data_IF_672194591422
#
_entry.id   IF_672194591422
#
_cell.length_a   1.000
_cell.length_b   1.000
_cell.length_c   1.000
_cell.angle_alpha   90.00
_cell.angle_beta   90.00
_cell.angle_gamma   90.00
#
_symmetry.space_group_name_H-M   'P 1'
#
loop_
_entity.id
_entity.type
_entity.pdbx_description
1 polymer ?
#
# COMPACT_ATOMS: atom_id res chain seq x y z
N UNK A 1 22.54 9.87 1.25
CA UNK A 1 23.00 8.27 1.94
C UNK A 1 21.83 7.28 0.93
N UNK A 2 22.60 6.93 -0.04
CA UNK A 2 21.59 5.71 -0.52
C UNK A 2 21.66 4.68 0.47
N UNK A 3 20.80 4.15 1.06
CA UNK A 3 20.60 2.46 1.75
C UNK A 3 20.39 1.87 0.31
N UNK A 4 20.59 0.71 0.11
CA UNK A 4 20.46 -0.75 -0.34
C UNK A 4 19.31 -1.34 0.43
N UNK A 5 17.98 -1.71 0.30
CA UNK A 5 17.80 -2.36 1.33
C UNK A 5 18.37 -3.65 1.66
N UNK A 6 17.86 -4.24 2.94
CA UNK A 6 18.71 -5.27 3.56
C UNK A 6 17.78 -6.74 2.63
N UNK A 7 18.74 -7.55 1.75
CA UNK A 7 17.98 -8.70 1.35
C UNK A 7 18.48 -9.77 2.18
N UNK A 8 17.65 -10.00 3.23
CA UNK A 8 17.68 -11.85 3.75
C UNK A 8 17.16 -13.19 2.70
N UNK A 9 18.53 -14.15 2.87
CA UNK A 9 18.57 -14.59 1.90
C UNK A 9 18.20 -16.05 3.00
N UNK A 10 16.93 -16.39 2.32
CA UNK A 10 16.60 -18.10 3.33
C UNK A 10 17.11 -18.91 2.45
N UNK A 11 17.35 -19.91 2.67
CA UNK A 11 17.66 -21.33 2.16
C UNK A 11 16.51 -22.09 1.89
N UNK A 12 16.25 -22.33 0.73
CA UNK A 12 14.94 -23.06 0.30
C UNK A 12 13.62 -22.91 -0.21
N UNK A 13 13.81 -22.04 -1.50
CA UNK A 13 13.08 -21.84 -2.36
C UNK A 13 11.83 -22.77 -2.99
N UNK A 14 10.45 -23.19 -1.90
CA UNK A 14 9.19 -23.41 -1.80
C UNK A 14 8.55 -22.41 -1.73
N UNK A 15 8.26 -21.39 -2.91
CA UNK A 15 7.75 -20.29 -2.27
C UNK A 15 7.62 -19.44 -3.47
N UNK A 16 6.95 -17.90 -3.70
CA UNK A 16 6.65 -17.50 -4.80
C UNK A 16 7.64 -16.83 -5.50
N UNK A 17 7.86 -16.71 -6.31
CA UNK A 17 9.17 -16.63 -7.05
C UNK A 17 10.03 -14.96 -6.28
N UNK A 18 11.15 -15.05 -5.70
CA UNK A 18 11.57 -13.55 -5.53
C UNK A 18 11.66 -12.50 -6.64
N UNK A 19 11.73 -11.32 -6.38
CA UNK A 19 11.34 -10.22 -7.20
C UNK A 19 12.74 -9.88 -7.96
N UNK A 20 13.83 -10.21 -7.34
CA UNK A 20 15.34 -10.37 -8.08
C UNK A 20 15.21 -11.48 -8.81
N UNK A 21 14.30 -12.42 -9.16
CA UNK A 21 14.49 -13.02 -10.50
C UNK A 21 13.27 -12.98 -11.68
N UNK A 22 12.74 -11.68 -11.59
CA UNK A 22 11.97 -11.32 -12.18
C UNK A 22 12.96 -10.75 -13.50
N UNK A 23 12.85 -11.07 -14.61
CA UNK A 23 13.54 -10.25 -15.60
C UNK A 23 13.31 -8.67 -16.39
N UNK A 24 13.21 -7.72 -14.98
CA UNK A 24 12.49 -6.60 -15.63
C UNK A 24 12.72 -5.80 -14.68
N UNK A 25 12.30 -4.75 -14.99
CA UNK A 25 12.38 -3.32 -13.97
C UNK A 25 12.03 -3.26 -12.72
N UNK A 26 12.22 -3.29 -11.31
CA UNK A 26 11.97 -3.83 -10.40
C UNK A 26 12.45 -2.57 -9.61
N UNK A 27 11.60 -2.06 -8.80
CA UNK A 27 11.68 -0.98 -7.70
C UNK A 27 10.90 -1.41 -6.33
N UNK A 28 11.85 -1.27 -5.16
CA UNK A 28 11.28 -1.25 -3.61
C UNK A 28 11.32 -0.18 -2.76
N UNK A 29 10.64 0.50 -2.34
CA UNK A 29 10.63 1.15 -1.16
C UNK A 29 9.92 0.71 0.51
N UNK A 30 11.11 0.70 0.83
CA UNK A 30 10.84 0.11 2.48
C UNK A 30 10.70 0.61 3.21
N UNK A 31 9.70 0.07 4.52
CA UNK A 31 10.05 0.73 5.44
C UNK A 31 10.05 2.25 5.79
N UNK A 32 11.32 2.03 5.78
CA UNK A 32 12.31 3.60 6.67
C UNK A 32 12.05 4.70 5.63
N UNK A 33 11.45 4.43 4.41
CA UNK A 33 11.05 5.40 3.47
C UNK A 33 9.41 6.16 3.17
N UNK A 34 8.87 4.98 4.12
CA UNK A 34 7.25 4.88 4.08
C UNK A 34 6.93 5.25 5.71
N UNK A 35 7.08 4.69 6.37
CA UNK A 35 6.08 4.92 7.58
C UNK A 35 6.38 6.27 8.48
N UNK A 36 7.53 7.13 8.08
CA UNK A 36 7.62 8.56 8.84
C UNK A 36 6.81 9.87 7.59
N UNK A 37 5.86 9.21 6.73
CA UNK A 37 5.79 9.72 5.76
C UNK A 37 4.64 10.29 6.16
N UNK A 38 4.51 11.60 5.91
CA UNK A 38 3.25 12.40 6.15
C UNK A 38 2.10 12.57 4.73
N UNK A 39 1.32 11.53 4.59
CA UNK A 39 0.21 11.62 3.09
C UNK A 39 -1.08 11.93 3.84
N UNK A 40 -1.88 12.30 2.98
CA UNK A 40 -3.15 12.65 2.93
C UNK A 40 -4.25 11.01 2.54
N UNK A 41 -3.44 10.38 1.53
CA UNK A 41 -3.46 9.20 1.03
C UNK A 41 -2.87 8.11 0.42
N UNK A 42 -2.94 6.96 0.74
CA UNK A 42 -1.53 5.98 0.35
C UNK A 42 -0.78 6.10 -0.90
N UNK A 43 -1.83 6.22 -2.05
CA UNK A 43 -1.47 6.40 -3.14
C UNK A 43 -0.36 7.23 -3.88
N UNK A 44 -0.31 8.59 -2.80
CA UNK A 44 0.71 9.70 -2.69
C UNK A 44 2.57 8.86 -2.54
N UNK A 45 2.15 7.89 -2.06
CA UNK A 45 3.64 7.19 -1.47
C UNK A 45 4.35 6.58 -2.79
N UNK A 46 3.30 6.04 -3.66
CA UNK A 46 3.20 5.29 -5.14
C UNK A 46 3.86 6.42 -6.23
N UNK A 47 3.61 7.84 -5.63
CA UNK A 47 3.95 8.69 -7.02
C UNK A 47 5.20 9.57 -6.93
N UNK A 48 5.80 8.92 -5.15
CA UNK A 48 7.02 9.45 -5.03
C UNK A 48 8.70 7.63 -5.69
N UNK A 49 7.53 6.30 -6.11
CA UNK A 49 8.87 6.15 -6.75
C UNK A 49 8.84 6.40 -8.21
N UNK A 50 10.35 5.89 -8.59
CA UNK A 50 11.18 6.27 -10.06
C UNK A 50 9.81 6.16 -10.94
N UNK A 51 10.01 6.86 -12.14
CA UNK A 51 9.19 6.35 -13.71
C UNK A 51 7.58 6.43 -13.32
N UNK A 52 7.06 6.60 -12.12
CA UNK A 52 5.83 6.39 -11.63
C UNK A 52 5.28 8.02 -12.10
N UNK A 53 4.22 8.22 -12.61
CA UNK A 53 3.21 9.35 -13.09
C UNK A 53 2.15 9.18 -12.16
N UNK A 54 1.44 9.93 -11.58
CA UNK A 54 0.27 10.06 -10.60
C UNK A 54 -0.82 11.08 -11.07
N UNK A 55 -2.17 10.80 -11.84
CA UNK A 55 -3.08 11.49 -11.68
C UNK A 55 -3.52 11.65 -10.56
N UNK A 56 -3.52 13.03 -9.83
CA UNK A 56 -4.05 12.98 -8.62
C UNK A 56 -5.90 13.96 -8.93
N UNK A 57 -6.59 13.23 -8.48
CA UNK A 57 -8.26 13.84 -8.40
C UNK A 57 -8.43 14.46 -7.67
N UNK A 58 -8.32 14.06 -6.35
CA UNK A 58 -8.89 15.25 -5.39
C UNK A 58 -9.63 14.67 -4.75
N UNK A 59 -10.30 14.23 -5.02
CA UNK A 59 -12.15 14.26 -5.68
C UNK A 59 -12.74 12.86 -4.13
N UNK A 60 -11.98 13.67 -2.97
CA UNK A 60 -12.95 12.58 -1.65
C UNK A 60 -12.63 11.14 -1.66
N UNK A 61 -13.22 10.31 -1.68
CA UNK A 61 -12.29 9.31 -1.71
C UNK A 61 -12.16 8.29 -3.39
N UNK A 62 -12.20 8.98 -4.12
CA UNK A 62 -11.35 8.66 -5.38
C UNK A 62 -9.84 8.33 -4.88
N UNK A 63 -9.43 7.52 -5.31
CA UNK A 63 -8.11 7.33 -5.36
C UNK A 63 -7.34 7.70 -6.57
N UNK A 64 -5.99 8.19 -6.48
CA UNK A 64 -5.05 8.89 -7.17
C UNK A 64 -4.58 7.66 -8.37
N UNK A 65 -4.64 7.72 -9.16
CA UNK A 65 -4.19 6.60 -10.35
C UNK A 65 -3.18 6.96 -10.77
N UNK A 66 -2.04 5.86 -10.90
CA UNK A 66 -0.37 5.26 -10.62
C UNK A 66 -0.81 4.85 -12.23
N UNK A 67 0.13 5.38 -12.91
CA UNK A 67 0.72 4.96 -14.30
C UNK A 67 2.33 4.83 -14.73
N UNK A 68 2.33 3.81 -15.63
CA UNK A 68 3.86 3.88 -15.77
C UNK A 68 3.83 3.18 -16.73
N UNK A 69 4.92 3.65 -17.94
CA UNK A 69 4.99 3.19 -18.86
C UNK A 69 3.60 3.01 -20.14
N UNK A 70 3.15 4.41 -20.11
CA UNK A 70 2.21 4.54 -21.02
C UNK A 70 0.90 3.47 -20.29
N UNK A 71 1.24 2.72 -19.61
CA UNK A 71 0.28 2.26 -18.82
C UNK A 71 -0.33 2.86 -17.54
N UNK A 72 -2.52 2.80 -17.61
CA UNK A 72 -2.81 3.14 -16.90
C UNK A 72 -2.60 4.97 -16.79
N UNK A 73 -3.75 5.36 -16.57
CA UNK A 73 -3.89 7.30 -16.52
C UNK A 73 -5.29 7.64 -16.21
N UNK A 74 -5.81 8.30 -16.56
CA UNK A 74 -7.43 8.85 -16.84
C UNK A 74 -8.24 7.75 -17.71
N UNK A 75 -8.50 6.72 -16.53
CA UNK A 75 -9.80 5.89 -17.80
C UNK A 75 -10.01 5.01 -16.55
N UNK A 76 -10.70 4.11 -16.78
CA UNK A 76 -11.18 3.17 -16.57
C UNK A 76 -10.69 1.49 -16.88
N UNK A 77 -9.32 1.33 -17.08
CA UNK A 77 -8.25 0.46 -17.66
C UNK A 77 -7.63 -0.65 -16.51
N UNK A 78 -7.60 -2.01 -16.00
CA UNK A 78 -6.95 -2.88 -15.41
C UNK A 78 -5.55 -3.14 -16.20
N UNK A 79 -4.72 -1.64 -16.39
CA UNK A 79 -3.48 -1.52 -16.72
C UNK A 79 -2.64 -2.18 -15.78
N UNK A 80 -2.38 -1.93 -14.55
CA UNK A 80 -1.32 -2.19 -13.42
C UNK A 80 -2.34 -2.88 -12.51
N UNK A 81 -1.79 -3.54 -12.17
CA UNK A 81 -2.28 -4.64 -10.94
C UNK A 81 -1.62 -4.13 -9.49
N UNK A 82 -2.56 -3.25 -8.77
CA UNK A 82 -2.68 -3.44 -7.23
C UNK A 82 -2.53 -4.52 -6.56
N UNK A 83 -1.98 -5.29 -5.65
CA UNK A 83 -2.06 -6.02 -5.08
C UNK A 83 -1.80 -5.31 -3.66
N UNK A 84 -2.52 -5.72 -2.61
CA UNK A 84 -2.43 -6.23 -1.20
C UNK A 84 -1.86 -7.47 -0.63
N UNK A 85 -0.70 -7.04 -0.23
CA UNK A 85 -0.13 -8.73 0.49
C UNK A 85 0.00 -9.61 -0.18
N UNK A 86 -0.08 -9.11 -1.87
CA UNK A 86 0.07 -9.98 -3.47
C UNK A 86 -1.74 -10.81 -3.36
N UNK A 87 -2.67 -10.19 -2.66
CA UNK A 87 -4.01 -10.24 -2.99
C UNK A 87 -4.20 -9.16 -4.25
N UNK A 88 -5.13 -9.40 -5.03
CA UNK A 88 -5.99 -8.21 -5.78
C UNK A 88 -6.63 -7.43 -5.57
N UNK A 89 -5.89 -6.08 -5.66
CA UNK A 89 -6.79 -4.89 -5.03
C UNK A 89 -7.62 -4.06 -5.55
N UNK A 90 -7.31 -3.91 -6.95
CA UNK A 90 -7.96 -3.47 -7.87
C UNK A 90 -9.64 -3.79 -8.05
N UNK A 91 -10.36 -2.98 -7.86
CA UNK A 91 -12.07 -3.19 -8.28
C UNK A 91 -11.77 -3.43 -9.79
N UNK A 92 -13.06 -3.72 -10.53
CA UNK A 92 -13.36 -3.84 -11.78
C UNK A 92 -12.99 -2.87 -12.74
N UNK A 93 -13.49 -1.78 -12.33
CA UNK A 93 -12.95 -0.29 -13.35
C UNK A 93 -11.64 -0.28 -13.52
N UNK A 94 -10.52 -1.11 -12.83
CA UNK A 94 -8.98 -0.50 -12.38
C UNK A 94 -9.04 0.45 -11.25
N UNK A 95 -9.95 0.68 -10.98
CA UNK A 95 -9.83 1.76 -9.60
C UNK A 95 -8.95 1.13 -8.33
N UNK A 96 -8.03 1.76 -7.39
CA UNK A 96 -7.10 1.25 -6.44
C UNK A 96 -8.09 1.85 -5.16
N UNK A 97 -9.21 1.93 -5.00
CA UNK A 97 -9.63 2.47 -3.88
C UNK A 97 -9.75 1.76 -2.73
N UNK A 98 -9.08 0.42 -2.87
CA UNK A 98 -8.61 0.00 -1.51
C UNK A 98 -6.78 -0.23 -0.96
N UNK A 99 -6.30 0.93 -1.58
CA UNK A 99 -5.06 1.05 -1.83
C UNK A 99 -5.02 2.24 0.09
N UNK A 100 -5.93 3.31 0.14
CA UNK A 100 -6.06 4.37 1.17
C UNK A 100 -6.69 3.57 2.91
N UNK A 101 -6.84 2.38 2.66
CA UNK A 101 -7.08 1.65 3.86
C UNK A 101 -5.69 1.04 4.33
N UNK A 102 -4.63 1.03 3.59
CA UNK A 102 -3.09 0.93 3.89
C UNK A 102 -2.18 2.44 4.73
N UNK A 103 -2.20 2.27 5.92
CA UNK A 103 -1.82 3.55 6.12
C UNK A 103 -0.19 3.43 6.37
N UNK A 104 0.54 4.27 6.12
CA UNK A 104 1.84 4.43 6.33
C UNK A 104 2.49 3.26 7.35
N UNK A 105 2.23 3.80 8.57
CA UNK A 105 2.87 2.86 9.71
C UNK A 105 2.60 1.25 9.78
N UNK A 106 1.81 0.97 8.58
CA UNK A 106 1.40 -0.75 8.76
C UNK A 106 2.16 -1.26 7.13
N UNK A 107 2.80 -0.11 6.63
CA UNK A 107 3.41 -0.56 5.21
C UNK A 107 4.87 -1.27 5.68
N UNK A 108 5.24 -2.07 5.50
CA UNK A 108 6.89 -3.00 5.04
C UNK A 108 7.65 -2.72 4.08
N UNK A 109 6.96 -2.77 2.59
CA UNK A 109 7.20 -1.52 2.19
C UNK A 109 6.28 -2.15 0.30
N UNK A 110 6.99 -0.87 -0.28
CA UNK A 110 6.24 -1.19 -1.56
C UNK A 110 6.98 -1.46 -2.85
N UNK A 111 6.59 -2.54 -3.74
CA UNK A 111 7.58 -2.91 -4.49
C UNK A 111 6.39 -2.83 -5.84
N UNK A 112 7.15 -2.36 -6.95
CA UNK A 112 6.56 -2.15 -8.64
C UNK A 112 7.21 -2.89 -9.36
N UNK A 113 6.94 -3.69 -10.06
CA UNK A 113 7.07 -4.37 -11.04
C UNK A 113 6.84 -3.78 -12.32
N UNK A 114 7.88 -3.49 -13.05
CA UNK A 114 6.91 -3.22 -14.67
C UNK A 114 7.59 -3.83 -15.73
N UNK A 115 6.22 -3.72 -16.72
CA UNK A 115 6.07 -4.59 -17.91
C UNK A 115 5.35 -6.01 -17.52
N UNK A 116 5.54 -6.65 -18.98
CA UNK A 116 4.72 -8.15 -18.87
C UNK A 116 4.93 -9.15 -17.83
N UNK A 117 6.69 -9.19 -17.67
CA UNK A 117 7.38 -10.18 -17.59
C UNK A 117 7.44 -10.79 -16.00
N UNK A 118 5.98 -10.23 -15.37
CA UNK A 118 5.65 -11.15 -13.60
C UNK A 118 4.73 -12.21 -14.23
N UNK A 119 5.26 -13.29 -13.99
CA UNK A 119 4.35 -14.75 -14.14
C UNK A 119 3.10 -14.84 -12.83
N UNK A 120 3.82 -13.87 -11.51
CA UNK A 120 3.30 -14.37 -10.08
C UNK A 120 1.74 -14.26 -10.44
N UNK A 121 1.22 -12.73 -11.33
CA UNK A 121 0.14 -12.75 -10.73
C UNK A 121 -1.31 -12.49 -12.43
N UNK A 122 -0.90 -13.10 -13.08
CA UNK A 122 -1.49 -13.36 -14.10
C UNK A 122 -2.23 -12.04 -14.90
N UNK A 123 -3.66 -11.72 -15.54
CA UNK A 123 -4.16 -10.98 -16.16
C UNK A 123 -4.17 -9.87 -15.08
N UNK A 124 -4.66 -8.93 -16.09
CA UNK A 124 -4.93 -7.10 -15.55
C UNK A 124 -3.07 -6.82 -14.76
N UNK A 125 -2.00 -7.37 -15.63
CA UNK A 125 -1.21 -7.13 -15.54
C UNK A 125 0.00 -6.32 -16.44
N UNK A 126 -0.73 -6.16 -17.51
CA UNK A 126 -0.14 -6.06 -18.72
C UNK A 126 1.39 -4.20 -18.66
N UNK A 127 0.72 -3.49 -17.40
CA UNK A 127 1.61 -2.11 -17.69
C UNK A 127 2.81 -2.89 -16.70
N UNK A 128 2.35 -3.62 -15.84
CA UNK A 128 2.99 -4.31 -14.34
C UNK A 128 2.06 -4.41 -12.72
N UNK A 129 2.58 -4.61 -12.10
CA UNK A 129 2.10 -4.20 -10.57
C UNK A 129 2.74 -3.64 -9.52
N UNK A 130 1.90 -3.47 -9.14
CA UNK A 130 2.25 -2.50 -7.48
C UNK A 130 1.70 -3.36 -6.40
N UNK A 131 2.88 -3.95 -5.67
CA UNK A 131 2.15 -5.07 -4.31
C UNK A 131 2.87 -3.52 -2.99
N UNK A 132 2.17 -3.52 -2.37
CA UNK A 132 1.80 -3.17 -0.79
C UNK A 132 1.56 -3.92 0.13
N UNK A 133 2.87 -4.80 0.85
CA UNK A 133 3.48 -5.24 1.74
C UNK A 133 3.17 -4.85 3.13
N UNK A 134 2.67 -4.89 3.84
CA UNK A 134 1.87 -4.53 4.84
C UNK A 134 3.08 -5.50 6.07
N UNK A 135 2.81 -4.89 7.23
CA UNK A 135 3.93 -5.52 8.33
C UNK A 135 3.20 -7.20 8.64
N UNK A 136 3.85 -8.58 8.77
CA UNK A 136 3.96 -9.76 8.91
C UNK A 136 5.23 -10.17 9.72
N UNK A 137 4.65 -10.62 10.87
CA UNK A 137 5.82 -11.66 11.83
C UNK A 137 6.00 -10.09 12.73
N UNK A 138 7.66 -10.70 13.64
CA UNK A 138 8.42 -10.16 14.08
C UNK A 138 7.52 -9.58 15.52
N UNK A 139 8.53 -8.37 16.77
CA UNK A 139 8.12 -8.49 17.89
C UNK A 139 8.30 -7.38 18.09
N UNK A 140 7.27 -6.34 18.20
CA UNK A 140 7.15 -5.04 17.85
C UNK A 140 5.70 -4.04 18.74
N UNK A 141 5.87 -2.94 19.25
CA UNK A 141 5.07 -1.83 19.22
C UNK A 141 5.70 -0.87 18.87
N UNK A 142 4.69 -0.52 18.06
CA UNK A 142 4.55 1.36 17.20
C UNK A 142 3.42 1.91 17.18
N UNK A 143 3.75 3.28 17.60
CA UNK A 143 2.41 4.17 17.62
C UNK A 143 2.53 5.67 17.10
N UNK A 144 1.59 5.89 16.05
CA UNK A 144 2.00 7.27 15.82
C UNK A 144 1.17 8.32 15.88
N UNK A 145 1.71 9.82 15.99
CA UNK A 145 0.05 10.60 16.23
C UNK A 145 1.22 11.67 15.42
N UNK A 146 -0.06 12.29 14.62
CA UNK A 146 0.32 13.59 13.93
C UNK A 146 -1.11 14.64 14.00
N UNK A 147 -0.23 15.46 14.25
CA UNK A 147 -1.37 17.08 13.96
C UNK A 147 -0.78 17.54 12.74
N UNK A 148 -1.85 18.74 12.58
CA UNK A 148 -0.98 19.89 11.18
C UNK A 148 -2.32 20.62 11.05
N UNK A 149 -1.65 21.34 9.71
CA UNK A 149 -2.62 22.20 9.10
C UNK A 149 -4.32 22.00 8.82
N UNK A 150 -4.92 22.52 8.50
CA UNK A 150 -6.23 22.35 8.24
C UNK A 150 -7.35 21.26 9.20
N UNK A 151 -6.63 21.75 10.12
CA UNK A 151 -7.05 21.11 11.82
C UNK A 151 -6.63 19.24 11.67
N UNK A 152 -5.77 18.83 10.75
CA UNK A 152 -5.48 17.91 10.23
C UNK A 152 -5.41 16.41 11.55
N UNK A 153 -5.35 15.40 12.24
CA UNK A 153 -5.37 14.67 13.14
C UNK A 153 -5.33 13.28 12.76
N UNK A 154 -4.25 12.48 13.05
CA UNK A 154 -3.85 11.21 12.67
C UNK A 154 -3.36 10.31 13.76
N UNK A 155 -3.94 9.36 13.99
CA UNK A 155 -3.58 8.47 15.06
C UNK A 155 -2.81 6.92 14.57
N UNK A 156 -2.78 6.16 14.62
CA UNK A 156 -1.58 5.15 14.03
C UNK A 156 -1.15 4.32 15.16
N UNK A 157 -1.51 2.81 14.99
CA UNK A 157 -0.64 1.89 15.88
C UNK A 157 -0.81 0.45 15.53
N UNK A 158 0.68 -0.08 15.93
CA UNK A 158 0.71 -1.22 15.03
C UNK A 158 1.32 -1.99 16.46
N UNK A 159 0.95 -3.62 16.13
CA UNK A 159 1.38 -4.20 16.68
C UNK A 159 1.59 -5.67 16.27
N UNK A 160 3.28 -5.84 16.26
CA UNK A 160 3.43 -7.76 16.20
C UNK A 160 4.05 -8.57 17.35
N UNK A 161 3.19 -9.48 17.32
CA UNK A 161 3.85 -10.81 18.46
C UNK A 161 4.00 -11.82 17.33
N UNK A 162 5.30 -12.20 17.52
CA UNK A 162 5.72 -13.82 17.09
C UNK A 162 6.50 -14.56 17.96
N UNK A 163 6.39 -16.00 18.05
CA UNK A 163 6.64 -16.68 19.19
C UNK A 163 5.88 -18.47 18.41
N UNK A 164 7.00 -19.22 18.40
CA UNK A 164 6.65 -20.52 18.08
C UNK A 164 5.91 -20.79 16.96
N UNK A 165 6.48 -20.12 15.81
CA UNK A 165 6.08 -20.39 14.63
C UNK A 165 4.64 -19.48 14.01
N UNK A 166 3.77 -19.12 15.23
CA UNK A 166 2.85 -18.49 15.02
C UNK A 166 2.71 -16.99 15.20
N UNK A 167 3.09 -16.24 13.82
CA UNK A 167 3.04 -14.46 13.67
C UNK A 167 1.49 -13.75 13.82
N UNK A 168 1.42 -12.97 14.35
CA UNK A 168 0.37 -12.43 15.06
C UNK A 168 0.43 -10.66 14.27
N UNK A 169 -0.44 -9.65 13.54
CA UNK A 169 0.41 -8.62 13.63
C UNK A 169 -1.52 -8.05 13.66
N UNK A 170 -1.80 -6.47 14.30
CA UNK A 170 -2.55 -6.06 14.29
C UNK A 170 -2.09 -4.46 14.50
N UNK A 171 -3.17 -3.57 13.52
CA UNK A 171 -3.26 -2.55 13.21
C UNK A 171 -4.71 -1.77 13.45
N UNK A 172 -4.46 -0.49 13.84
CA UNK A 172 -5.52 0.38 14.05
C UNK A 172 -4.78 1.90 13.31
N UNK A 173 -5.99 2.76 12.62
CA UNK A 173 -5.32 4.00 12.74
C UNK A 173 -6.88 4.62 12.04
N UNK A 174 -6.90 5.97 12.48
CA UNK A 174 -7.79 6.94 12.00
C UNK A 174 -7.36 8.20 11.71
N UNK A 175 -7.58 8.73 10.83
CA UNK A 175 -7.26 10.63 9.84
C UNK A 175 -8.62 11.24 10.05
N UNK A 176 -8.68 12.45 10.37
CA UNK A 176 -9.24 13.68 10.07
C UNK A 176 -8.88 14.50 9.92
N UNK A 177 -9.13 15.44 8.60
CA UNK A 177 -9.06 16.85 8.48
C UNK A 177 -10.09 17.30 7.42
N UNK A 178 -9.91 18.53 7.83
CA UNK A 178 -10.95 19.72 7.07
C UNK A 178 -10.81 19.59 5.76
N UNK A 179 -9.34 19.80 5.62
CA UNK A 179 -8.40 19.69 3.78
C UNK A 179 -8.50 20.99 3.52
N UNK A 180 -8.01 21.14 2.20
CA UNK A 180 -7.19 22.79 2.14
C UNK A 180 -8.70 23.66 1.23
N UNK A 181 -9.11 22.67 1.29
CA UNK A 181 -10.31 23.56 -0.13
C UNK A 181 -12.07 23.70 0.83
N UNK A 182 -12.95 24.58 0.95
CA UNK A 182 -14.00 24.30 0.69
C UNK A 182 -14.89 23.18 0.34
N UNK A 183 -15.37 22.00 1.34
CA UNK A 183 -15.65 20.46 0.96
C UNK A 183 -15.07 19.86 0.33
N UNK A 184 -13.87 20.02 1.37
CA UNK A 184 -12.62 18.82 1.03
C UNK A 184 -12.72 17.98 2.20
N UNK A 185 -13.12 18.29 2.98
CA UNK A 185 -13.12 17.41 4.90
C UNK A 185 -13.10 15.80 4.71
N UNK A 186 -11.97 15.32 5.28
CA UNK A 186 -11.91 13.66 5.12
C UNK A 186 -11.80 13.25 5.83
N UNK A 187 -12.45 12.53 6.35
CA UNK A 187 -12.54 11.36 7.37
C UNK A 187 -11.98 9.71 7.16
N UNK A 188 -10.89 9.19 7.52
CA UNK A 188 -10.36 7.39 7.43
C UNK A 188 -10.22 6.71 8.74
N UNK A 189 -10.47 5.43 8.37
CA UNK A 189 -9.84 4.92 9.67
C UNK A 189 -10.02 3.10 9.34
N UNK A 190 -9.21 2.43 9.95
CA UNK A 190 -8.85 1.30 9.80
C UNK A 190 -8.25 0.08 10.38
N UNK A 191 -8.71 -0.65 10.09
CA UNK A 191 -8.26 -1.92 10.95
C UNK A 191 -7.83 -3.24 10.78
N UNK A 192 -6.53 -3.45 11.20
CA UNK A 192 -6.55 -4.66 10.39
C UNK A 192 -5.61 -5.96 11.57
N UNK A 193 -5.72 -7.23 10.85
CA UNK A 193 -5.47 -8.29 11.51
C UNK A 193 -4.67 -9.50 10.93
N UNK A 194 -3.27 -9.83 11.07
CA UNK A 194 -2.91 -11.32 10.51
C UNK A 194 -2.40 -11.95 11.20
N UNK A 195 -2.66 -13.42 10.74
CA UNK A 195 -1.81 -14.07 11.75
C UNK A 195 -1.57 -15.48 10.80
N UNK A 196 -0.13 -15.60 10.84
CA UNK A 196 0.19 -16.74 9.81
C UNK A 196 0.66 -17.53 10.40
N UNK A 197 0.76 -18.69 10.18
CA UNK A 197 1.15 -20.08 10.93
C UNK A 197 2.20 -20.80 9.81
N UNK A 198 3.59 -21.01 10.44
CA UNK A 198 4.73 -21.77 9.67
C UNK A 198 4.89 -23.22 10.85
N UNK A 199 4.82 -24.26 10.41
CA UNK A 199 5.20 -25.39 10.69
C UNK A 199 6.68 -25.16 11.11
N UNK A 200 6.82 -26.39 12.29
CA UNK A 200 8.52 -26.52 12.72
C UNK A 200 9.89 -26.54 11.67
N UNK A 201 8.94 -27.58 10.78
CA UNK A 201 9.83 -27.60 9.51
C UNK A 201 9.73 -27.34 8.30
N UNK A 202 9.06 -25.74 8.05
CA UNK A 202 9.16 -25.41 7.16
C UNK A 202 8.25 -25.31 6.27
N UNK A 203 7.77 -26.55 6.11
CA UNK A 203 6.74 -27.15 5.06
C UNK A 203 5.67 -26.47 4.68
N UNK A 204 4.96 -26.55 5.78
CA UNK A 204 3.40 -25.39 5.86
C UNK A 204 3.84 -23.95 5.95
N UNK A 205 3.27 -23.04 4.93
CA UNK A 205 2.50 -21.65 6.16
C UNK A 205 1.34 -21.32 5.36
N UNK A 206 0.40 -21.02 6.67
CA UNK A 206 -0.79 -21.06 6.44
C UNK A 206 -1.40 -19.45 6.95
N UNK A 207 -1.89 -18.33 6.14
CA UNK A 207 -2.25 -17.50 7.15
C UNK A 207 -3.95 -16.64 6.53
N UNK A 208 -4.02 -15.80 7.77
CA UNK A 208 -5.54 -15.33 7.42
C UNK A 208 -5.46 -14.27 7.83
N UNK A 209 -5.93 -13.02 7.04
CA UNK A 209 -5.98 -11.86 7.23
C UNK A 209 -7.30 -11.37 6.58
N UNK A 210 -7.74 -10.21 7.88
CA UNK A 210 -9.16 -9.34 7.75
C UNK A 210 -8.65 -7.86 8.29
N UNK A 211 -9.22 -7.39 7.21
CA UNK A 211 -9.17 -5.95 7.17
C UNK A 211 -10.97 -4.97 7.46
N UNK A 212 -10.77 -3.98 8.18
CA UNK A 212 -12.24 -3.36 8.10
C UNK A 212 -11.85 -1.85 7.92
N UNK A 213 -11.95 -1.20 7.13
CA UNK A 213 -12.20 0.40 6.60
C UNK A 213 -13.22 0.95 5.83
N UNK A 214 -13.32 2.97 6.55
CA UNK A 214 -14.72 3.22 6.19
C UNK A 214 -13.51 4.61 5.69
N UNK A 215 -14.16 4.97 4.79
CA UNK A 215 -13.75 6.27 4.78
C UNK A 215 -14.79 7.60 3.78
N UNK A 216 -15.07 8.33 4.41
CA UNK A 216 -16.05 9.36 4.35
C UNK A 216 -15.12 10.59 3.99
N UNK A 217 -15.56 11.28 2.73
CA UNK A 217 -14.86 11.99 2.25
C UNK A 217 -16.04 12.96 1.51
N UNK A 218 -15.81 14.31 1.75
CA UNK A 218 -16.69 15.59 0.68
C UNK A 218 -15.67 15.57 -0.34
N UNK A 219 -16.13 15.85 -1.82
CA UNK A 219 -15.42 16.37 -3.18
C UNK A 219 -15.59 17.95 -3.35
N UNK A 220 -14.70 18.84 -3.56
CA UNK A 220 -14.67 20.09 -3.39
C UNK A 220 -14.81 20.19 -4.97
N UNK A 221 -15.10 19.40 -6.03
CA UNK A 221 -15.02 19.75 -7.46
C UNK A 221 -13.82 19.68 -7.90
N UNK A 222 -14.00 19.68 -9.26
CA UNK A 222 -12.61 20.20 -10.19
C UNK A 222 -12.80 22.08 -10.01
N UNK A 223 -10.99 22.13 -9.82
CA UNK A 223 -10.58 23.77 -9.68
C UNK A 223 -11.09 24.09 -11.05
N UNK A 224 -11.67 25.93 -10.78
CA UNK A 224 -12.12 26.50 -12.20
C UNK A 224 -10.90 27.07 -12.59
N UNK A 225 -10.74 27.87 -13.69
CA UNK A 225 -9.79 28.71 -13.74
C UNK A 225 -10.23 30.16 -12.91
N UNK A 226 -10.78 30.27 -12.47
CA UNK A 226 -11.13 31.57 -11.29
C UNK A 226 -10.40 30.98 -10.06
N UNK A 227 -10.37 29.67 -9.59
CA UNK A 227 -9.64 29.89 -8.40
C UNK A 227 -8.19 29.18 -8.75
#
# INVERSE_FOLDING_TARGET
>A
MVVLGEVTVNSGNTGSLPTRSILTSVDVMGAERVQDKNVMNSWELIGQMPGIQLTEFRLGAESGKPSFRAFNGEGYINGIKLLIDGVPGNINSGNMRHLDMIFPLDIEYIEVVRGTNDPRYGLHNIGGNINVATRQGGNYINARLSVGSFNTQEVQAALGHESGGFAQNYFVAKQDSDGYRDHSRSKKYGVGGKWFYTSDAGGLKAGLIARIYSHEAKSPGYMTASE
#
